data_IF_911917899431
#
_entry.id   IF_911917899431
#
_cell.length_a   1.000
_cell.length_b   1.000
_cell.length_c   1.000
_cell.angle_alpha   90.00
_cell.angle_beta   90.00
_cell.angle_gamma   90.00
#
_symmetry.space_group_name_H-M   'P 1'
#
loop_
_entity.id
_entity.type
_entity.pdbx_description
1 polymer ?
#
# COMPACT_ATOMS: atom_id res chain seq x y z
N UNK A 1 -6.46 -8.10 -8.91
CA UNK A 1 -6.74 -6.61 -8.32
C UNK A 1 -6.29 -6.15 -6.80
N UNK A 2 -5.48 -5.06 -7.18
CA UNK A 2 -5.05 -4.57 -5.25
C UNK A 2 -5.64 -3.89 -5.32
N UNK A 3 -5.57 -3.15 -3.90
CA UNK A 3 -6.15 -2.17 -2.80
C UNK A 3 -5.63 -2.49 -2.15
N UNK A 4 -5.98 -1.22 -1.13
CA UNK A 4 -5.21 -0.56 0.47
C UNK A 4 -6.30 -0.15 1.01
N UNK A 5 -6.09 -0.36 2.19
CA UNK A 5 -7.33 0.46 3.36
C UNK A 5 -6.55 0.39 4.36
N UNK A 6 -7.01 1.73 5.11
CA UNK A 6 -6.56 1.99 6.41
C UNK A 6 -7.28 1.08 7.52
N UNK A 7 -6.56 0.75 8.57
CA UNK A 7 -7.20 -0.20 9.66
C UNK A 7 -6.43 0.04 10.64
N UNK A 8 -6.45 1.19 11.53
CA UNK A 8 -6.26 1.80 12.80
C UNK A 8 -5.27 2.81 12.58
N UNK A 9 -4.15 2.40 12.92
CA UNK A 9 -3.03 3.18 12.57
C UNK A 9 -1.99 3.02 11.79
N UNK A 10 -2.43 2.24 10.89
CA UNK A 10 -1.50 1.09 9.56
C UNK A 10 -2.69 1.41 8.10
N UNK A 11 -1.90 0.84 7.17
CA UNK A 11 -2.76 1.45 5.77
C UNK A 11 -1.59 -0.29 5.66
N UNK A 12 -2.91 -1.30 4.35
CA UNK A 12 -2.62 -2.60 4.37
C UNK A 12 -3.07 -2.43 3.24
N UNK A 13 -2.08 -2.84 2.15
CA UNK A 13 -2.37 -3.03 0.82
C UNK A 13 -2.54 -4.95 -0.12
N UNK A 14 -3.35 -5.29 -0.47
CA UNK A 14 -3.72 -6.47 -0.72
C UNK A 14 -4.06 -6.60 -2.01
N UNK A 15 -3.28 -7.73 -2.51
CA UNK A 15 -3.23 -7.76 -3.89
C UNK A 15 -3.53 -9.68 -4.19
N UNK A 16 -4.13 -10.25 -4.90
CA UNK A 16 -4.04 -11.14 -5.56
C UNK A 16 -4.37 -12.10 -4.14
N UNK A 17 -5.50 -11.78 -2.98
CA UNK A 17 -5.62 -12.04 -2.01
C UNK A 17 -4.77 -12.24 -0.85
N UNK A 18 -3.63 -11.47 -0.95
CA UNK A 18 -2.18 -11.82 -0.09
C UNK A 18 -2.27 -10.18 0.35
N UNK A 19 -1.74 -10.22 1.62
CA UNK A 19 -1.23 -8.73 1.81
C UNK A 19 0.36 -8.53 1.47
N UNK A 20 0.49 -7.63 0.66
CA UNK A 20 1.58 -7.57 -0.32
C UNK A 20 2.38 -6.66 0.54
N UNK A 21 2.39 -5.66 1.12
CA UNK A 21 2.50 -4.45 2.42
C UNK A 21 1.84 -3.94 3.30
N UNK A 22 2.46 -4.04 4.37
CA UNK A 22 1.32 -2.92 5.61
C UNK A 22 2.15 -1.98 6.30
N UNK A 23 1.95 -0.71 6.49
CA UNK A 23 3.05 0.06 7.20
C UNK A 23 2.05 1.09 7.94
N UNK A 24 2.79 2.39 8.71
CA UNK A 24 1.84 3.19 9.28
C UNK A 24 1.29 4.29 8.03
N UNK A 25 0.48 4.90 8.02
CA UNK A 25 -0.13 6.00 6.72
C UNK A 25 1.71 6.87 5.93
N UNK A 26 2.21 7.35 6.66
CA UNK A 26 3.59 7.87 6.68
C UNK A 26 4.69 7.32 5.86
N UNK A 27 4.78 6.54 6.24
CA UNK A 27 5.73 5.45 5.88
C UNK A 27 5.15 5.08 4.73
N UNK A 28 3.75 4.08 4.54
CA UNK A 28 3.58 3.39 3.33
C UNK A 28 3.18 4.75 2.58
N UNK A 29 2.66 5.78 1.85
CA UNK A 29 2.53 6.39 0.99
C UNK A 29 3.95 7.11 0.67
N UNK A 30 4.92 7.52 1.95
CA UNK A 30 6.23 8.42 1.24
C UNK A 30 7.17 7.36 1.19
N UNK A 31 7.30 5.74 1.55
CA UNK A 31 8.32 5.28 1.41
C UNK A 31 8.26 3.85 1.20
N UNK A 32 7.20 3.07 0.24
CA UNK A 32 6.77 2.04 -0.12
C UNK A 32 8.34 1.05 0.01
N UNK A 33 7.75 -0.09 0.25
CA UNK A 33 8.91 -1.05 -0.06
C UNK A 33 8.65 -1.86 -0.87
N UNK A 34 7.60 -2.10 -1.49
CA UNK A 34 7.27 -3.39 -2.36
C UNK A 34 6.88 -2.60 -3.59
N UNK A 35 7.43 -3.26 -4.65
CA UNK A 35 7.20 -2.75 -6.07
C UNK A 35 6.16 -2.54 -6.39
N UNK A 36 5.29 -3.86 -5.91
CA UNK A 36 3.60 -3.52 -6.58
C UNK A 36 3.10 -2.24 -5.39
N UNK A 37 3.52 -1.87 -4.28
CA UNK A 37 3.08 -1.03 -3.25
C UNK A 37 3.35 0.40 -4.33
N UNK A 38 4.33 0.43 -4.94
CA UNK A 38 4.93 1.80 -5.58
C UNK A 38 4.09 1.65 -6.90
N UNK A 39 4.11 0.87 -7.61
CA UNK A 39 3.08 0.53 -9.14
C UNK A 39 1.87 1.49 -8.47
N UNK A 40 1.44 0.63 -7.27
CA UNK A 40 -0.26 0.82 -7.12
C UNK A 40 -0.43 2.59 -6.84
N UNK A 41 0.93 2.70 -5.90
CA UNK A 41 0.63 4.56 -5.95
C UNK A 41 0.51 5.03 -6.97
N UNK A 42 1.24 4.96 -7.70
CA UNK A 42 1.78 5.78 -8.51
C UNK A 42 0.85 6.09 -9.44
N UNK A 43 -0.16 5.43 -10.02
CA UNK A 43 -1.62 5.01 -10.88
C UNK A 43 -2.51 6.44 -9.39
N UNK A 44 -2.57 5.96 -8.48
CA UNK A 44 -3.34 6.73 -7.74
C UNK A 44 -3.34 8.46 -7.09
N UNK A 45 -1.76 8.30 -7.31
CA UNK A 45 -1.10 9.93 -6.32
C UNK A 45 -0.49 10.82 -7.87
N UNK A 46 -0.72 10.33 -8.95
CA UNK A 46 0.54 10.96 -9.68
C UNK A 46 -0.27 12.78 -10.64
#
# INVERSE_FOLDING_TARGET
>A
MGFARQVANRVIFMDAGQIVEQNDPEEFFNNPQHERTKLFLSQILH
#
